data_IF_437517182803
#
_entry.id   IF_437517182803
#
_cell.length_a   1.000
_cell.length_b   1.000
_cell.length_c   1.000
_cell.angle_alpha   90.00
_cell.angle_beta   90.00
_cell.angle_gamma   90.00
#
_symmetry.space_group_name_H-M   'P 1'
#
loop_
_entity.id
_entity.type
_entity.pdbx_description
1 polymer ?
#
# COMPACT_ATOMS: atom_id res chain seq x y z
N UNK A 1 -38.55 -66.59 58.12
CA UNK A 1 -39.68 -66.02 57.50
C UNK A 1 -38.89 -65.93 55.69
N UNK A 2 -38.70 -66.98 54.74
CA UNK A 2 -38.01 -67.21 54.17
C UNK A 2 -38.63 -66.56 52.59
N UNK A 3 -37.32 -66.72 51.77
CA UNK A 3 -37.58 -66.43 50.57
C UNK A 3 -38.37 -65.10 49.87
N UNK A 4 -37.80 -64.38 49.17
CA UNK A 4 -37.27 -64.35 48.12
C UNK A 4 -36.99 -63.30 46.99
N UNK A 5 -35.58 -63.05 46.14
CA UNK A 5 -35.12 -62.25 44.84
C UNK A 5 -36.50 -62.49 43.77
N UNK A 6 -36.44 -60.91 43.01
CA UNK A 6 -37.22 -61.26 41.92
C UNK A 6 -35.74 -60.63 41.48
N UNK A 7 -35.10 -60.35 40.49
CA UNK A 7 -35.40 -60.38 39.18
C UNK A 7 -35.18 -58.78 38.10
N UNK A 8 -34.22 -58.89 37.45
CA UNK A 8 -33.79 -57.90 36.18
C UNK A 8 -34.59 -56.89 36.28
N UNK A 9 -33.35 -55.66 36.37
CA UNK A 9 -34.02 -54.34 34.78
C UNK A 9 -32.60 -54.28 34.20
N UNK A 10 -32.87 -54.58 33.28
CA UNK A 10 -32.01 -54.08 32.32
C UNK A 10 -31.55 -52.15 31.88
N UNK A 11 -30.73 -51.96 32.07
CA UNK A 11 -30.53 -50.41 31.60
C UNK A 11 -29.43 -49.88 30.73
N UNK A 12 -29.72 -50.46 29.34
CA UNK A 12 -28.76 -50.38 28.15
C UNK A 12 -29.26 -48.43 28.15
N UNK A 13 -27.83 -47.80 28.03
CA UNK A 13 -27.96 -46.42 28.03
C UNK A 13 -26.47 -45.79 28.22
N UNK A 14 -26.16 -45.18 27.21
CA UNK A 14 -25.10 -45.09 26.48
C UNK A 14 -24.23 -44.96 25.75
N UNK A 15 -23.12 -45.39 25.13
CA UNK A 15 -21.76 -45.09 24.90
C UNK A 15 -21.86 -43.26 24.81
N UNK A 16 -20.96 -42.56 25.61
CA UNK A 16 -21.32 -41.13 25.46
C UNK A 16 -20.01 -41.38 23.98
N UNK A 17 -20.56 -40.82 22.96
CA UNK A 17 -19.53 -40.55 21.39
C UNK A 17 -19.12 -39.31 22.14
N UNK A 18 -17.94 -39.04 22.28
CA UNK A 18 -17.01 -38.19 22.33
C UNK A 18 -17.16 -37.40 20.72
N UNK A 19 -17.67 -36.54 20.04
CA UNK A 19 -17.43 -35.70 18.67
C UNK A 19 -16.54 -34.64 19.28
N UNK A 20 -15.42 -35.41 18.45
CA UNK A 20 -14.00 -34.39 18.90
C UNK A 20 -15.00 -33.15 17.38
N UNK A 21 -15.46 -32.13 17.95
CA UNK A 21 -15.35 -30.63 16.94
C UNK A 21 -13.64 -30.68 16.60
N UNK A 22 -13.17 -30.69 15.61
CA UNK A 22 -11.88 -30.13 15.21
C UNK A 22 -12.34 -28.65 14.58
N UNK A 23 -12.40 -27.48 15.24
CA UNK A 23 -12.42 -26.25 14.75
C UNK A 23 -11.21 -26.32 13.78
N UNK A 24 -10.76 -26.05 12.20
CA UNK A 24 -10.04 -25.60 12.08
C UNK A 24 -9.83 -24.26 11.48
N UNK A 25 -8.97 -23.99 12.68
CA UNK A 25 -8.49 -22.65 12.65
C UNK A 25 -7.36 -22.42 11.29
N UNK A 26 -8.37 -21.87 10.49
CA UNK A 26 -7.78 -21.10 9.13
C UNK A 26 -7.09 -20.00 9.98
N UNK A 27 -5.57 -20.21 9.67
CA UNK A 27 -5.02 -19.05 9.82
C UNK A 27 -4.70 -18.16 8.29
N UNK A 28 -4.85 -16.80 8.80
CA UNK A 28 -4.52 -15.76 7.77
C UNK A 28 -3.86 -16.24 6.81
N UNK A 29 -3.80 -16.52 5.52
CA UNK A 29 -2.69 -16.81 4.83
C UNK A 29 -2.42 -15.74 4.57
N UNK A 30 -1.22 -14.91 4.87
CA UNK A 30 -0.74 -13.59 4.30
C UNK A 30 -0.30 -14.16 2.75
N UNK A 31 -1.07 -13.84 1.50
CA UNK A 31 -0.40 -13.86 0.66
C UNK A 31 0.88 -13.73 0.68
N UNK A 32 1.63 -14.31 -0.03
CA UNK A 32 3.10 -14.53 0.11
C UNK A 32 3.58 -13.55 -1.55
N UNK A 33 4.24 -12.71 -1.00
CA UNK A 33 4.70 -11.72 -2.52
C UNK A 33 5.77 -12.21 -3.16
N UNK A 34 5.26 -11.80 -4.81
CA UNK A 34 6.43 -12.33 -5.25
C UNK A 34 8.10 -11.88 -5.21
N UNK A 35 9.23 -12.59 -5.64
CA UNK A 35 10.33 -11.72 -5.31
C UNK A 35 10.35 -11.08 -6.21
N UNK A 36 11.61 -10.03 -5.61
CA UNK A 36 12.21 -8.76 -6.47
C UNK A 36 11.88 -9.00 -8.20
N UNK A 37 13.18 -10.44 -7.54
CA UNK A 37 13.34 -10.40 -9.56
C UNK A 37 12.79 -11.02 -10.09
N UNK A 38 11.10 -11.58 -9.95
CA UNK A 38 9.95 -12.17 -10.62
C UNK A 38 9.52 -10.41 -10.61
N UNK A 39 9.02 -9.63 -9.75
CA UNK A 39 8.44 -8.43 -10.15
C UNK A 39 9.45 -7.68 -11.12
N UNK A 40 10.70 -7.43 -11.13
CA UNK A 40 11.86 -6.94 -12.01
C UNK A 40 11.53 -7.54 -13.24
N UNK A 41 11.62 -8.49 -13.33
CA UNK A 41 11.38 -9.42 -14.86
C UNK A 41 9.99 -8.96 -15.41
N UNK A 42 9.09 -9.06 -14.50
CA UNK A 42 7.57 -8.03 -15.14
C UNK A 42 7.75 -7.16 -15.80
N UNK A 43 8.06 -5.75 -15.23
CA UNK A 43 8.85 -4.73 -15.48
C UNK A 43 9.54 -4.46 -16.92
N UNK A 44 8.69 -3.53 -17.89
CA UNK A 44 9.89 -3.81 -19.44
C UNK A 44 10.06 -2.48 -19.81
N UNK A 45 9.30 -1.53 -19.96
CA UNK A 45 9.31 -0.39 -20.72
C UNK A 45 8.96 0.91 -19.30
N UNK A 46 9.25 1.26 -18.99
CA UNK A 46 8.93 2.70 -17.80
C UNK A 46 9.05 4.07 -18.75
N UNK A 47 7.97 4.53 -17.99
CA UNK A 47 7.55 6.16 -18.38
C UNK A 47 7.58 7.16 -17.51
N UNK A 48 8.08 8.63 -17.91
CA UNK A 48 7.72 9.07 -16.57
C UNK A 48 6.47 10.58 -16.68
N UNK A 49 6.25 10.66 -15.47
CA UNK A 49 4.93 11.48 -15.38
C UNK A 49 5.41 12.65 -14.60
N UNK A 50 6.81 13.38 -15.43
CA UNK A 50 8.00 14.56 -15.61
C UNK A 50 6.81 15.65 -15.44
N UNK A 51 7.54 16.46 -14.83
CA UNK A 51 7.38 17.98 -14.14
C UNK A 51 5.60 18.30 -14.47
N UNK A 52 5.21 16.87 -12.96
CA UNK A 52 3.28 17.18 -12.73
C UNK A 52 3.66 17.12 -11.09
N UNK A 53 3.48 15.87 -10.56
CA UNK A 53 3.37 16.27 -9.15
C UNK A 53 4.74 16.25 -8.61
N UNK A 54 5.22 16.29 -9.15
CA UNK A 54 6.72 17.23 -8.59
C UNK A 54 6.92 18.26 -8.90
N UNK A 55 5.88 19.17 -9.43
CA UNK A 55 6.19 20.93 -9.60
C UNK A 55 5.45 21.44 -8.56
N UNK A 56 6.44 22.40 -7.93
CA UNK A 56 6.27 22.97 -6.33
C UNK A 56 5.17 23.73 -6.72
N UNK A 57 4.19 23.19 -5.57
CA UNK A 57 3.33 23.66 -4.72
C UNK A 57 2.27 23.31 -5.95
N UNK A 58 1.82 22.46 -6.62
CA UNK A 58 0.77 22.41 -7.42
C UNK A 58 1.14 21.38 -9.00
N UNK A 59 0.54 20.46 -9.24
CA UNK A 59 0.43 19.99 -10.31
C UNK A 59 0.54 20.48 -11.72
N UNK A 60 0.11 21.46 -12.13
CA UNK A 60 0.24 22.13 -12.83
C UNK A 60 1.71 23.02 -12.89
N UNK A 61 2.19 23.47 -11.59
CA UNK A 61 3.03 25.08 -11.72
C UNK A 61 4.11 24.83 -13.19
N UNK A 62 4.48 23.78 -13.43
CA UNK A 62 5.68 23.87 -14.85
C UNK A 62 5.29 23.53 -15.72
N UNK A 63 3.82 24.18 -15.95
CA UNK A 63 3.16 24.40 -17.24
C UNK A 63 2.14 23.41 -17.87
N UNK A 64 2.67 21.61 -17.23
CA UNK A 64 1.85 20.68 -17.66
C UNK A 64 -0.15 20.96 -17.41
N UNK A 65 -0.69 20.21 -18.10
CA UNK A 65 -1.89 20.17 -17.70
C UNK A 65 -1.86 19.19 -16.33
N UNK A 66 -3.48 19.16 -15.89
CA UNK A 66 -3.68 18.00 -14.83
C UNK A 66 -3.74 16.71 -15.51
N UNK A 67 -3.33 15.96 -14.99
CA UNK A 67 -3.37 14.68 -15.12
C UNK A 67 -4.83 13.74 -15.02
N UNK A 68 -4.91 13.12 -16.61
CA UNK A 68 -6.31 12.42 -16.43
C UNK A 68 -5.84 10.70 -16.77
N UNK A 69 -6.40 10.14 -16.54
CA UNK A 69 -6.91 8.95 -16.73
C UNK A 69 -7.11 8.46 -18.19
N UNK A 70 -7.06 9.41 -19.39
CA UNK A 70 -7.12 9.45 -20.62
C UNK A 70 -5.62 9.67 -21.07
N UNK A 71 -4.95 10.35 -20.33
CA UNK A 71 -3.65 10.83 -20.51
C UNK A 71 -2.97 9.01 -20.28
N UNK A 72 -3.08 8.31 -19.34
CA UNK A 72 -2.08 7.15 -19.04
C UNK A 72 -2.59 5.87 -19.45
N UNK A 73 -4.02 5.69 -20.02
CA UNK A 73 -4.86 5.18 -21.01
C UNK A 73 -3.69 5.22 -22.01
N UNK A 74 -3.59 6.42 -23.35
CA UNK A 74 -2.79 6.72 -24.35
C UNK A 74 -1.05 5.80 -23.69
N UNK A 75 -0.50 6.25 -22.67
CA UNK A 75 0.68 5.96 -22.22
C UNK A 75 0.91 4.16 -22.28
N UNK A 76 -0.62 3.34 -21.40
CA UNK A 76 -0.71 1.79 -21.70
C UNK A 76 -0.91 1.43 -22.84
N UNK A 77 -1.31 2.35 -24.10
CA UNK A 77 -1.64 1.63 -25.44
C UNK A 77 -0.67 1.69 -26.11
N UNK A 78 0.70 3.15 -25.59
CA UNK A 78 1.43 2.69 -26.33
C UNK A 78 2.46 1.77 -25.91
N UNK A 79 2.06 0.70 -25.24
CA UNK A 79 2.68 -0.34 -24.82
C UNK A 79 3.90 -0.23 -23.64
N UNK A 80 3.82 0.83 -22.73
CA UNK A 80 4.45 1.07 -21.52
C UNK A 80 3.64 0.39 -20.92
N UNK A 81 4.47 -0.64 -19.50
CA UNK A 81 3.68 -1.30 -18.57
C UNK A 81 4.19 -0.84 -16.75
N UNK A 82 5.08 0.13 -17.36
CA UNK A 82 5.51 0.84 -15.78
C UNK A 82 5.22 2.20 -16.08
N UNK A 83 4.53 3.00 -14.98
CA UNK A 83 4.96 4.22 -14.82
C UNK A 83 6.08 4.71 -13.19
N UNK A 84 6.47 5.97 -13.35
CA UNK A 84 7.17 6.55 -12.69
C UNK A 84 6.61 7.79 -12.38
N UNK A 85 5.99 7.86 -11.41
CA UNK A 85 5.39 9.20 -10.67
C UNK A 85 5.96 9.80 -9.60
N UNK A 86 6.49 11.06 -10.14
CA UNK A 86 7.55 11.74 -9.85
C UNK A 86 6.67 13.06 -8.31
N UNK A 87 7.09 13.02 -7.51
CA UNK A 87 6.38 13.55 -6.34
C UNK A 87 6.66 14.69 -5.73
N UNK A 88 6.40 15.88 -5.39
CA UNK A 88 6.69 17.27 -4.18
C UNK A 88 5.42 16.66 -3.01
N UNK A 89 5.93 17.04 -1.77
CA UNK A 89 4.96 16.43 -0.51
C UNK A 89 5.55 17.52 0.43
N UNK A 90 6.33 18.19 0.36
CA UNK A 90 7.25 19.71 1.53
C UNK A 90 6.14 20.55 1.85
N UNK A 91 6.30 21.22 0.52
CA UNK A 91 5.09 22.10 -0.03
C UNK A 91 3.29 22.25 0.06
N UNK A 92 3.10 20.89 0.32
CA UNK A 92 1.93 20.42 0.70
C UNK A 92 1.66 19.83 2.57
N UNK A 93 2.88 20.08 2.66
CA UNK A 93 2.59 19.95 4.59
C UNK A 93 2.03 21.27 5.21
N UNK A 94 0.74 20.98 6.12
CA UNK A 94 -0.17 22.19 6.59
C UNK A 94 0.24 21.19 8.27
N UNK A 95 -0.35 22.79 9.48
CA UNK A 95 0.47 24.22 9.01
C UNK A 95 1.78 24.12 9.28
N UNK A 96 2.45 25.11 9.12
CA UNK A 96 4.13 25.79 9.17
C UNK A 96 4.53 24.56 10.31
N UNK A 97 5.82 23.91 10.40
CA UNK A 97 6.02 23.49 11.22
C UNK A 97 5.56 21.88 11.81
N UNK A 98 4.29 21.61 10.77
CA UNK A 98 4.01 20.13 10.75
C UNK A 98 4.68 19.32 9.98
N UNK A 99 4.78 17.75 10.54
CA UNK A 99 4.69 17.05 8.83
C UNK A 99 3.56 16.36 8.01
N UNK A 100 2.26 16.53 9.14
CA UNK A 100 1.22 16.24 7.86
C UNK A 100 0.79 16.64 6.55
N UNK A 101 1.17 16.11 5.71
CA UNK A 101 0.64 16.27 4.40
C UNK A 101 -1.11 16.24 4.40
N UNK A 102 -1.01 17.24 3.60
CA UNK A 102 -2.84 17.85 3.31
C UNK A 102 -3.79 16.48 2.67
N UNK A 103 -4.15 16.22 3.20
CA UNK A 103 -5.31 15.55 2.92
C UNK A 103 -5.82 15.44 1.62
N UNK A 104 -6.31 16.44 0.04
CA UNK A 104 -6.52 16.87 -0.38
C UNK A 104 -5.14 16.33 -1.59
N UNK A 105 -4.46 17.02 -1.33
CA UNK A 105 -2.63 16.51 -2.01
C UNK A 105 -2.60 14.82 -1.89
N UNK A 106 -2.66 14.58 -0.69
CA UNK A 106 -3.00 12.82 -0.57
C UNK A 106 -3.68 12.11 -1.56
N UNK A 107 -5.09 13.02 -1.52
CA UNK A 107 -6.08 11.58 -2.55
C UNK A 107 -5.84 12.37 -3.62
N UNK A 108 -5.27 13.39 -4.32
CA UNK A 108 -4.95 13.65 -5.51
C UNK A 108 -3.27 12.52 -6.08
N UNK A 109 -2.72 12.55 -5.44
CA UNK A 109 -1.85 11.66 -5.98
C UNK A 109 -2.24 10.16 -5.99
N UNK A 110 -3.21 10.01 -5.04
CA UNK A 110 -3.92 8.93 -4.86
C UNK A 110 -4.06 8.22 -6.21
N UNK A 111 -5.19 9.58 -6.76
CA UNK A 111 -6.39 9.52 -8.07
C UNK A 111 -5.20 9.59 -9.17
N UNK A 112 -4.36 9.52 -9.22
CA UNK A 112 -3.42 9.63 -10.49
C UNK A 112 -2.50 8.37 -10.46
N UNK A 113 -2.01 7.89 -9.20
CA UNK A 113 -1.35 6.45 -8.94
C UNK A 113 -2.73 5.35 -8.90
N UNK A 114 -4.02 5.95 -8.93
CA UNK A 114 -4.99 5.03 -9.31
C UNK A 114 -5.54 4.66 -11.00
N UNK A 115 -5.06 5.49 -11.55
CA UNK A 115 -5.27 5.84 -13.11
C UNK A 115 -4.36 4.81 -13.55
N UNK A 116 -2.85 4.68 -12.92
CA UNK A 116 -2.25 4.07 -13.92
C UNK A 116 -2.70 2.08 -13.30
N UNK A 117 -2.48 2.22 -12.05
CA UNK A 117 -2.52 0.97 -10.86
C UNK A 117 -4.45 0.06 -11.62
N UNK A 118 -5.42 0.94 -11.88
CA UNK A 118 -6.22 -0.04 -12.61
C UNK A 118 -6.17 -0.31 -14.24
N UNK A 119 -5.39 0.72 -14.51
CA UNK A 119 -4.49 -0.10 -16.15
C UNK A 119 -3.72 -1.49 -16.36
N UNK A 120 -3.71 -2.07 -15.09
CA UNK A 120 -2.50 -3.50 -14.73
C UNK A 120 -1.02 -2.73 -14.65
N UNK A 121 -0.52 -1.14 -14.80
CA UNK A 121 0.92 -0.94 -14.99
C UNK A 121 1.78 -1.10 -13.34
N UNK A 122 2.40 -1.24 -13.54
CA UNK A 122 3.79 -0.95 -11.96
C UNK A 122 3.69 0.07 -12.00
N UNK A 123 3.71 1.16 -10.84
CA UNK A 123 3.88 2.16 -10.25
C UNK A 123 4.77 2.57 -9.25
N UNK A 124 6.07 3.27 -9.51
CA UNK A 124 6.92 3.88 -8.83
C UNK A 124 6.40 5.33 -8.56
N UNK A 125 6.44 5.22 -6.97
CA UNK A 125 5.93 6.55 -6.47
C UNK A 125 7.32 6.82 -5.67
N UNK A 126 7.33 8.07 -5.70
CA UNK A 126 8.68 8.33 -4.76
C UNK A 126 8.22 10.04 -4.21
N UNK A 127 9.45 10.43 -3.39
CA UNK A 127 9.43 12.01 -3.14
C UNK A 127 11.00 12.08 -4.11
N UNK A 128 10.24 13.41 -4.80
CA UNK A 128 11.25 13.13 -5.55
C UNK A 128 12.33 14.76 -4.97
N UNK A 129 12.66 15.51 -5.83
CA UNK A 129 12.94 17.48 -5.38
C UNK A 129 12.04 18.24 -5.00
N UNK A 130 12.02 18.21 -3.44
CA UNK A 130 10.90 18.78 -2.80
C UNK A 130 11.43 20.12 -2.38
N UNK A 131 11.87 20.86 -2.70
CA UNK A 131 12.26 22.10 -2.14
C UNK A 131 13.39 22.11 -1.10
N UNK A 132 14.61 21.00 -1.78
CA UNK A 132 15.87 20.76 -1.60
C UNK A 132 16.12 20.47 -0.30
N UNK A 133 14.93 20.20 0.38
CA UNK A 133 15.20 19.82 2.13
C UNK A 133 16.56 18.62 2.69
N UNK A 134 16.40 17.66 1.62
CA UNK A 134 16.91 16.61 1.88
C UNK A 134 18.48 16.99 0.65
N UNK A 135 18.01 17.12 -0.75
CA UNK A 135 19.23 17.19 -1.46
C UNK A 135 20.46 17.95 -1.47
N UNK A 136 19.84 18.78 -0.90
CA UNK A 136 21.04 20.35 0.02
C UNK A 136 21.29 20.21 1.04
N UNK A 137 20.99 19.28 2.20
CA UNK A 137 21.16 19.21 3.24
C UNK A 137 21.54 18.06 3.40
N UNK A 138 22.17 16.65 2.49
CA UNK A 138 22.86 15.68 2.93
C UNK A 138 24.17 15.05 3.66
N UNK A 139 24.13 16.42 5.16
CA UNK A 139 25.65 16.27 6.01
C UNK A 139 24.84 15.41 7.32
N UNK A 140 25.62 15.54 8.14
CA UNK A 140 25.56 14.89 9.69
C UNK A 140 24.74 15.86 10.24
N UNK A 141 24.96 17.26 10.07
CA UNK A 141 24.19 18.62 10.67
C UNK A 141 22.83 18.18 10.52
N UNK A 142 22.69 17.70 9.27
CA UNK A 142 21.07 17.97 9.54
C UNK A 142 20.10 16.26 9.44
N UNK A 143 20.71 15.36 9.64
CA UNK A 143 20.78 14.07 9.83
C UNK A 143 19.34 13.91 10.86
N UNK A 144 19.48 14.66 12.09
CA UNK A 144 18.50 14.24 13.07
C UNK A 144 16.96 14.56 12.30
N UNK A 145 16.76 15.88 11.40
CA UNK A 145 15.92 16.62 10.86
C UNK A 145 15.63 15.68 9.84
N UNK A 146 16.40 15.50 9.14
CA UNK A 146 16.20 14.34 7.75
C UNK A 146 15.19 13.15 7.88
N UNK A 147 15.82 12.53 9.31
CA UNK A 147 15.03 10.78 9.70
C UNK A 147 14.26 11.46 10.34
N UNK A 148 13.50 12.44 10.54
CA UNK A 148 12.49 12.52 11.13
C UNK A 148 11.48 12.66 10.14
N UNK A 149 11.70 14.02 9.36
CA UNK A 149 10.29 14.07 8.12
C UNK A 149 10.45 12.90 7.11
N UNK A 150 11.98 12.35 6.76
CA UNK A 150 11.93 10.90 6.24
C UNK A 150 10.67 9.75 6.90
N UNK A 151 10.76 10.13 8.26
CA UNK A 151 10.28 8.57 9.19
C UNK A 151 8.38 9.15 8.93
N UNK A 152 8.21 10.45 9.11
CA UNK A 152 7.00 11.14 8.99
C UNK A 152 6.71 11.15 7.60
N UNK A 153 6.83 11.16 6.69
CA UNK A 153 6.25 11.27 5.14
C UNK A 153 6.32 9.73 4.60
N UNK A 154 6.77 8.66 4.58
CA UNK A 154 6.44 7.41 4.88
C UNK A 154 6.08 6.48 5.68
N UNK A 155 5.56 7.02 6.44
CA UNK A 155 4.33 6.15 7.79
C UNK A 155 2.51 7.27 7.42
#
# INVERSE_FOLDING_TARGET
MSLRRPSAAKWRSGLALCALLLASISAPTQAQLPTAQTVAGQIRVGWNLGNTLEAQCGETAWGNPQTTQALINSVRAAGFNTIRIPAAWNCHVNPAGSTTIDAAWMARVKTVVDYAYNQGMYVILNIHWDGGWLQDNPTFAFQSANNQKQAAFWT
#
